data_IF_226954052955
#
_entry.id   IF_226954052955
#
_cell.length_a   1.000
_cell.length_b   1.000
_cell.length_c   1.000
_cell.angle_alpha   90.00
_cell.angle_beta   90.00
_cell.angle_gamma   90.00
#
_symmetry.space_group_name_H-M   'P 1'
#
loop_
_entity.id
_entity.type
_entity.pdbx_description
1 polymer ?
#
# COMPACT_ATOMS: atom_id res chain seq x y z
N UNK A 1 -20.64 -16.59 -11.89
CA UNK A 1 -19.29 -17.36 -11.87
C UNK A 1 -18.85 -17.29 -14.14
N UNK A 2 -20.16 -17.28 -14.93
CA UNK A 2 -19.72 -18.06 -16.43
C UNK A 2 -18.93 -16.57 -16.49
N UNK A 3 -19.72 -15.22 -16.03
CA UNK A 3 -19.26 -14.20 -17.02
C UNK A 3 -17.68 -13.49 -16.87
N UNK A 4 -16.75 -14.18 -15.42
CA UNK A 4 -15.34 -13.80 -15.69
C UNK A 4 -14.52 -14.32 -15.89
N UNK A 5 -15.10 -16.19 -16.52
CA UNK A 5 -14.43 -16.91 -16.73
C UNK A 5 -14.35 -16.57 -18.80
N UNK A 6 -15.05 -15.70 -19.31
CA UNK A 6 -15.07 -15.19 -20.36
C UNK A 6 -14.47 -13.94 -20.88
N UNK A 7 -13.65 -13.00 -19.88
CA UNK A 7 -12.97 -11.87 -19.43
C UNK A 7 -11.22 -12.29 -20.10
N UNK A 8 -10.21 -11.28 -21.00
CA UNK A 8 -9.18 -11.65 -21.13
C UNK A 8 -8.35 -11.63 -19.92
N UNK A 9 -7.34 -12.12 -20.13
CA UNK A 9 -6.11 -12.42 -19.24
C UNK A 9 -5.92 -11.39 -18.88
N UNK A 10 -6.05 -10.47 -19.29
CA UNK A 10 -5.45 -8.85 -18.90
C UNK A 10 -6.33 -8.11 -18.05
N UNK A 11 -7.77 -8.29 -18.18
CA UNK A 11 -8.76 -7.88 -17.67
C UNK A 11 -8.80 -8.51 -16.10
N UNK A 12 -8.89 -9.85 -16.19
CA UNK A 12 -8.40 -10.91 -15.08
C UNK A 12 -7.21 -10.38 -14.16
N UNK A 13 -5.76 -10.08 -14.44
CA UNK A 13 -4.63 -9.38 -13.81
C UNK A 13 -5.36 -8.46 -12.85
N UNK A 14 -5.97 -6.69 -14.14
CA UNK A 14 -5.82 -5.68 -14.14
C UNK A 14 -7.27 -5.88 -12.58
N UNK A 15 -7.90 -7.01 -12.56
CA UNK A 15 -9.34 -6.85 -11.40
C UNK A 15 -8.69 -7.62 -9.99
N UNK A 16 -7.85 -8.74 -10.49
CA UNK A 16 -7.05 -9.30 -8.72
C UNK A 16 -6.27 -7.77 -8.29
N UNK A 17 -5.07 -6.92 -9.07
CA UNK A 17 -4.48 -6.47 -8.49
C UNK A 17 -5.25 -5.14 -8.20
N UNK A 18 -6.30 -4.31 -9.02
CA UNK A 18 -7.03 -3.92 -8.38
C UNK A 18 -8.02 -4.18 -6.97
N UNK A 19 -8.39 -5.52 -6.76
CA UNK A 19 -8.76 -5.88 -5.59
C UNK A 19 -7.70 -5.98 -4.41
N UNK A 20 -6.69 -6.40 -4.53
CA UNK A 20 -5.35 -6.65 -3.70
C UNK A 20 -5.24 -4.99 -3.54
N UNK A 21 -5.22 -3.78 -4.36
CA UNK A 21 -4.94 -2.57 -3.80
C UNK A 21 -6.18 -2.10 -2.69
N UNK A 22 -7.65 -2.43 -3.14
CA UNK A 22 -8.45 -1.85 -2.32
C UNK A 22 -8.42 -2.68 -1.00
N UNK A 23 -8.16 -4.06 -1.08
CA UNK A 23 -8.09 -4.63 0.43
C UNK A 23 -6.98 -3.80 0.84
N UNK A 24 -5.93 -3.88 0.81
CA UNK A 24 -4.81 -2.94 1.15
C UNK A 24 -5.08 -1.85 1.86
N UNK A 25 -6.03 -0.99 0.68
CA UNK A 25 -6.10 0.83 0.98
C UNK A 25 -7.30 0.20 2.29
N UNK A 26 -8.04 -0.38 2.21
CA UNK A 26 -9.22 -0.54 3.02
C UNK A 26 -8.59 -0.50 4.90
N UNK A 27 -7.81 -1.82 4.74
CA UNK A 27 -6.86 -1.90 6.11
C UNK A 27 -5.81 -0.82 6.50
N UNK A 28 -5.26 -0.18 5.63
CA UNK A 28 -4.45 0.32 5.90
C UNK A 28 -5.17 1.57 6.60
N UNK A 29 -6.01 2.07 5.97
CA UNK A 29 -7.30 3.13 6.55
C UNK A 29 -7.51 2.88 7.66
N UNK A 30 -8.09 1.50 7.99
CA UNK A 30 -8.46 1.00 9.51
C UNK A 30 -7.92 1.03 10.66
N UNK A 31 -6.50 0.44 9.98
CA UNK A 31 -5.28 0.72 11.06
C UNK A 31 -4.92 1.81 11.43
N UNK A 32 -4.98 2.91 10.93
CA UNK A 32 -4.68 4.22 11.05
C UNK A 32 -5.34 4.78 11.98
N UNK A 33 -6.62 4.39 11.98
CA UNK A 33 -7.89 5.23 12.43
C UNK A 33 -7.79 4.60 13.93
N UNK A 34 -7.61 2.63 13.78
CA UNK A 34 -7.69 2.13 15.13
C UNK A 34 -6.47 2.47 15.88
N UNK A 35 -5.11 2.75 15.62
CA UNK A 35 -3.89 2.94 16.26
C UNK A 35 -4.34 4.52 16.97
N UNK A 36 -5.01 5.53 16.13
CA UNK A 36 -5.48 7.00 16.32
C UNK A 36 -6.56 6.93 17.80
N UNK A 37 -7.34 6.16 17.83
CA UNK A 37 -8.56 6.02 18.81
C UNK A 37 -8.14 5.19 19.94
N UNK A 38 -7.02 4.09 19.62
CA UNK A 38 -6.94 3.94 20.76
C UNK A 38 -5.78 4.27 21.74
N UNK A 39 -5.07 4.65 20.98
CA UNK A 39 -4.11 4.96 22.09
C UNK A 39 -4.50 6.76 22.66
N UNK A 40 -5.41 7.38 22.09
CA UNK A 40 -5.96 8.68 22.37
C UNK A 40 -6.71 7.92 23.86
N UNK A 41 -7.86 6.86 23.39
CA UNK A 41 -8.56 6.02 24.86
C UNK A 41 -7.02 5.64 26.34
N UNK A 42 -5.94 5.30 25.54
CA UNK A 42 -4.64 5.73 26.75
C UNK A 42 -3.94 6.31 27.31
N UNK A 43 -4.89 7.72 26.81
CA UNK A 43 -4.61 8.81 27.34
C UNK A 43 -3.24 9.55 26.23
N UNK A 44 -2.56 9.49 25.55
CA UNK A 44 -1.42 10.26 24.50
C UNK A 44 -2.51 11.32 24.12
N UNK A 45 -1.19 12.26 24.39
CA UNK A 45 -1.29 13.33 24.07
C UNK A 45 -1.92 13.46 21.99
N UNK A 46 -2.08 14.51 21.09
CA UNK A 46 -1.90 14.64 19.98
C UNK A 46 -0.86 14.29 19.48
N UNK A 47 0.16 14.83 19.88
CA UNK A 47 2.01 15.06 19.28
C UNK A 47 2.11 13.83 19.65
N UNK A 48 1.66 13.31 20.41
CA UNK A 48 2.48 11.92 20.92
C UNK A 48 1.87 10.53 19.59
N UNK A 49 0.64 11.08 19.54
CA UNK A 49 0.09 9.90 18.62
C UNK A 49 0.19 10.30 17.20
N UNK A 50 0.54 11.43 16.79
CA UNK A 50 1.60 11.81 15.62
C UNK A 50 2.63 11.48 15.52
N UNK A 51 3.57 11.56 16.65
CA UNK A 51 4.48 10.86 16.41
C UNK A 51 4.71 8.95 16.07
N UNK A 52 3.79 8.25 16.68
CA UNK A 52 3.77 7.23 16.31
C UNK A 52 3.74 6.85 14.65
N UNK A 53 3.26 7.83 13.89
CA UNK A 53 3.16 7.52 12.24
C UNK A 53 4.56 8.23 11.62
N UNK A 54 5.12 8.43 12.54
CA UNK A 54 6.47 9.19 11.83
C UNK A 54 7.55 8.49 11.18
N UNK A 55 7.84 6.71 11.59
CA UNK A 55 8.04 5.87 11.00
C UNK A 55 7.41 5.00 9.89
N UNK A 56 5.83 5.40 9.64
CA UNK A 56 5.37 4.73 8.52
C UNK A 56 5.64 6.32 7.75
N UNK A 57 5.89 7.35 7.72
CA UNK A 57 5.83 8.25 6.68
C UNK A 57 7.40 8.39 5.57
N UNK A 58 8.35 8.50 7.02
CA UNK A 58 9.85 8.25 6.39
C UNK A 58 9.85 7.12 5.41
N UNK A 59 9.48 5.91 6.15
CA UNK A 59 10.21 4.92 5.80
C UNK A 59 8.81 4.45 3.95
N UNK A 60 7.94 5.02 4.01
CA UNK A 60 7.00 5.28 2.66
C UNK A 60 7.88 6.09 1.85
N UNK A 61 8.55 7.06 2.39
CA UNK A 61 9.94 8.34 1.23
C UNK A 61 10.73 6.96 0.83
N UNK A 62 11.05 6.66 1.45
CA UNK A 62 12.37 5.82 1.14
C UNK A 62 11.65 4.76 0.21
N UNK A 63 10.68 3.95 0.57
CA UNK A 63 10.27 2.80 -0.33
C UNK A 63 9.85 3.70 -1.49
N UNK A 64 9.60 4.91 -1.07
CA UNK A 64 8.88 5.39 -2.87
C UNK A 64 9.71 5.78 -4.00
N UNK A 65 11.11 6.14 -3.29
CA UNK A 65 12.66 5.98 -3.86
C UNK A 65 13.28 5.14 -4.82
N UNK A 66 13.21 3.84 -3.66
CA UNK A 66 13.50 2.57 -4.63
C UNK A 66 12.31 1.46 -5.11
N UNK A 67 10.82 1.55 -5.13
CA UNK A 67 10.74 1.04 -5.40
C UNK A 67 10.10 0.64 -6.54
N UNK A 68 10.06 1.56 -7.63
CA UNK A 68 10.76 1.70 -8.72
C UNK A 68 11.83 0.19 -9.63
N UNK A 69 12.48 0.79 -8.83
CA UNK A 69 13.49 -0.32 -8.77
C UNK A 69 13.60 -1.97 -8.65
N UNK A 70 12.81 -1.71 -7.24
CA UNK A 70 12.48 -3.27 -7.23
C UNK A 70 11.51 -3.78 -7.56
N UNK A 71 10.30 -3.09 -8.14
CA UNK A 71 9.40 -3.55 -8.99
C UNK A 71 9.94 -3.85 -10.59
N UNK A 72 11.24 -3.21 -11.12
CA UNK A 72 11.68 -3.33 -12.05
C UNK A 72 12.65 -4.52 -12.29
N UNK A 73 13.23 -5.21 -10.60
CA UNK A 73 13.99 -6.37 -10.74
C UNK A 73 13.81 -7.24 -10.27
N UNK A 74 12.59 -7.51 -9.82
CA UNK A 74 11.85 -8.48 -9.48
C UNK A 74 9.91 -9.15 -9.86
N UNK A 75 9.64 -7.82 -10.58
CA UNK A 75 8.33 -7.82 -11.13
C UNK A 75 7.74 -7.51 -10.27
N UNK A 76 6.32 -6.19 -10.97
CA UNK A 76 5.69 -5.67 -10.17
C UNK A 76 4.52 -6.50 -9.13
N UNK A 77 4.34 -7.79 -9.64
CA UNK A 77 3.18 -8.63 -9.09
C UNK A 77 3.78 -9.25 -7.72
N UNK A 78 5.05 -9.53 -7.93
CA UNK A 78 6.09 -9.93 -6.50
C UNK A 78 6.38 -8.98 -5.94
N UNK A 79 6.34 -7.46 -6.16
CA UNK A 79 6.58 -6.65 -5.34
C UNK A 79 5.26 -6.27 -4.92
N UNK A 80 4.30 -6.38 -5.15
CA UNK A 80 2.89 -6.14 -4.67
C UNK A 80 2.61 -7.10 -3.53
N UNK A 81 2.64 -8.60 -3.51
CA UNK A 81 2.77 -9.62 -2.73
C UNK A 81 3.38 -9.88 -1.72
N UNK A 82 5.25 -9.00 -1.70
CA UNK A 82 5.57 -8.52 -0.52
C UNK A 82 5.42 -7.61 -0.22
N UNK A 83 4.71 -6.45 -0.17
CA UNK A 83 4.11 -5.26 0.50
C UNK A 83 2.39 -6.12 1.04
N UNK A 84 1.85 -7.14 0.57
CA UNK A 84 0.83 -7.62 1.24
C UNK A 84 0.85 -8.15 2.41
N UNK A 85 2.15 -9.36 2.27
CA UNK A 85 2.99 -9.71 3.52
C UNK A 85 3.68 -8.66 4.67
N UNK A 86 4.22 -8.42 4.26
CA UNK A 86 5.22 -7.15 5.31
C UNK A 86 3.31 -6.24 5.88
N UNK A 87 2.75 -5.67 5.21
CA UNK A 87 1.30 -5.41 6.21
C UNK A 87 0.58 -6.70 7.00
N UNK A 88 0.34 -7.71 6.56
CA UNK A 88 -0.14 -8.64 7.40
C UNK A 88 1.35 -8.77 8.52
N UNK A 89 2.26 -8.95 8.64
CA UNK A 89 3.54 -8.95 9.45
C UNK A 89 3.13 -7.70 10.54
N UNK A 90 2.96 -6.36 9.45
CA UNK A 90 2.47 -5.17 10.11
C UNK A 90 1.65 -5.25 11.37
N UNK A 91 0.09 -5.98 10.92
CA UNK A 91 -1.05 -6.01 11.79
C UNK A 91 -0.49 -7.13 12.53
N UNK A 92 -0.21 -8.09 12.45
CA UNK A 92 -0.01 -9.08 13.95
C UNK A 92 1.06 -8.94 14.66
N UNK A 93 2.26 -8.24 14.43
CA UNK A 93 2.86 -6.89 15.13
C UNK A 93 2.11 -6.30 16.27
N UNK A 94 1.30 -5.38 16.09
CA UNK A 94 -0.01 -4.97 16.69
C UNK A 94 -1.23 -6.08 17.34
N UNK A 95 -0.92 -6.96 17.23
CA UNK A 95 -2.17 -7.67 17.69
C UNK A 95 -1.37 -8.37 18.98
N UNK A 96 -0.20 -8.10 19.44
CA UNK A 96 0.02 -8.63 20.99
C UNK A 96 -0.30 -8.09 21.98
N UNK A 97 -0.24 -8.19 23.26
CA UNK A 97 -0.55 -7.59 24.45
C UNK A 97 -0.14 -6.28 24.74
N UNK A 98 -1.00 -5.66 25.12
CA UNK A 98 -0.92 -4.03 25.37
C UNK A 98 0.39 -3.50 26.10
N UNK A 99 1.04 -4.77 26.72
CA UNK A 99 2.24 -4.12 27.77
C UNK A 99 2.99 -3.83 26.74
N UNK A 100 3.47 -4.73 25.71
CA UNK A 100 4.37 -4.83 24.53
C UNK A 100 4.09 -3.74 23.73
N UNK A 101 3.16 -2.81 23.37
CA UNK A 101 2.96 -2.48 22.48
C UNK A 101 3.16 -0.42 23.12
N UNK A 102 4.34 -0.70 23.43
CA UNK A 102 5.81 0.25 23.33
C UNK A 102 5.51 1.45 22.10
N UNK A 103 5.98 2.72 22.59
CA UNK A 103 5.74 3.71 21.65
C UNK A 103 7.21 3.25 20.25
N UNK A 104 8.24 3.06 20.43
CA UNK A 104 9.11 2.58 19.61
C UNK A 104 8.51 1.39 18.85
N UNK A 105 8.08 -0.04 19.59
CA UNK A 105 7.71 -0.96 19.11
C UNK A 105 6.47 -0.83 18.20
N UNK A 106 5.29 0.36 18.03
CA UNK A 106 4.09 0.77 17.11
C UNK A 106 4.95 1.21 16.30
N UNK A 107 6.10 2.53 16.38
CA UNK A 107 6.70 3.10 15.25
C UNK A 107 6.96 2.38 14.13
N UNK A 108 7.69 1.02 15.06
CA UNK A 108 8.33 -0.11 13.76
C UNK A 108 7.57 -0.54 12.95
N UNK A 109 6.57 -1.10 13.74
CA UNK A 109 5.61 -1.81 13.40
C UNK A 109 4.39 -0.62 12.07
N UNK A 110 4.42 0.40 12.91
CA UNK A 110 4.00 1.53 11.31
C UNK A 110 5.11 1.67 10.30
N UNK A 111 6.40 1.67 10.78
CA UNK A 111 7.15 1.67 9.27
C UNK A 111 7.08 0.46 8.25
N UNK A 112 6.69 -0.56 8.95
CA UNK A 112 6.70 -1.97 8.10
C UNK A 112 5.30 -1.42 7.16
N UNK A 113 4.29 -0.86 7.61
CA UNK A 113 3.03 -0.52 7.42
C UNK A 113 3.29 0.34 6.32
N UNK A 114 3.80 1.41 6.47
CA UNK A 114 4.85 2.19 5.27
C UNK A 114 5.35 2.40 4.32
N UNK A 115 5.89 1.22 4.41
CA UNK A 115 6.87 0.26 3.45
C UNK A 115 5.99 -0.19 2.32
N UNK A 116 4.96 -1.46 2.95
CA UNK A 116 4.06 -1.83 2.68
C UNK A 116 3.27 -1.57 1.78
N UNK A 117 3.03 0.22 2.16
CA UNK A 117 1.52 1.02 1.36
C UNK A 117 2.23 1.52 0.02
N UNK A 118 3.55 1.92 0.03
CA UNK A 118 4.38 2.44 -1.03
C UNK A 118 4.72 1.14 -2.12
N UNK A 119 4.99 0.07 -1.98
CA UNK A 119 5.11 -1.04 -2.75
C UNK A 119 3.89 -1.83 -3.19
N UNK A 120 3.09 -1.46 -2.59
CA UNK A 120 1.44 -1.87 -3.44
C UNK A 120 0.83 -0.99 -4.16
N UNK A 121 1.06 0.54 -3.67
CA UNK A 121 0.63 1.85 -4.22
C UNK A 121 1.78 1.65 -5.74
N UNK A 122 2.68 1.69 -5.60
CA UNK A 122 3.71 1.67 -6.83
C UNK A 122 3.44 0.75 -7.81
N UNK A 123 3.10 -0.85 -6.79
CA UNK A 123 2.81 -2.20 -7.99
C UNK A 123 1.69 -1.91 -8.80
N UNK A 124 0.37 -1.12 -8.18
CA UNK A 124 -0.64 -1.31 -9.08
C UNK A 124 -0.49 -0.85 -9.87
N UNK A 125 -0.32 0.99 -9.92
CA UNK A 125 -0.08 1.75 -10.78
C UNK A 125 0.47 1.38 -11.91
N UNK A 126 1.85 1.00 -11.59
CA UNK A 126 2.63 0.37 -12.54
C UNK A 126 2.03 -1.12 -13.56
N UNK A 127 1.56 -1.75 -12.47
CA UNK A 127 0.85 -3.42 -13.22
C UNK A 127 -0.26 -2.72 -14.54
N UNK A 128 -1.17 -1.91 -14.14
CA UNK A 128 -2.20 -1.37 -15.15
C UNK A 128 -1.20 -0.14 -16.62
N UNK A 129 -0.24 0.56 -16.79
CA UNK A 129 0.46 0.41 -17.52
C UNK A 129 1.54 -1.04 -18.02
N UNK A 130 1.36 -1.79 -17.68
CA UNK A 130 2.36 -2.63 -18.04
C UNK A 130 1.12 -4.12 -18.49
N UNK A 131 -0.02 -3.64 -18.19
CA UNK A 131 -1.49 -5.10 -18.92
C UNK A 131 -2.22 -4.35 -20.30
N UNK A 132 -2.11 -2.89 -20.20
CA UNK A 132 -3.02 -2.21 -21.38
C UNK A 132 -1.95 -1.75 -22.65
N UNK A 133 -2.36 -2.32 -23.75
CA UNK A 133 -1.54 -2.15 -24.66
C UNK A 133 -1.21 -1.02 -25.53
N UNK A 134 -0.01 -0.91 -26.11
CA UNK A 134 0.44 0.60 -26.38
C UNK A 134 -0.58 0.96 -27.74
N UNK A 135 -1.16 2.28 -27.47
CA UNK A 135 -1.96 2.61 -28.52
C UNK A 135 -3.02 2.57 -27.70
N UNK A 136 -3.89 2.10 -26.52
CA UNK A 136 -5.00 2.16 -25.92
C UNK A 136 -4.78 3.29 -24.63
N UNK A 137 -4.50 4.70 -25.15
CA UNK A 137 -4.66 5.69 -23.87
C UNK A 137 -5.65 5.58 -23.42
N UNK A 138 -6.82 5.69 -23.78
CA UNK A 138 -8.29 5.82 -23.32
C UNK A 138 -8.48 4.65 -22.42
N UNK A 139 -8.06 3.41 -22.63
CA UNK A 139 -8.18 2.18 -21.81
C UNK A 139 -7.30 2.92 -20.56
N UNK A 140 -6.27 2.95 -20.75
CA UNK A 140 -5.01 3.27 -19.52
C UNK A 140 -5.61 4.35 -18.61
N UNK A 141 -6.05 5.58 -19.12
CA UNK A 141 -6.68 6.53 -17.99
C UNK A 141 -7.89 5.94 -17.67
N UNK A 142 -8.79 5.26 -18.29
CA UNK A 142 -9.86 5.18 -17.37
C UNK A 142 -9.62 3.89 -16.59
N UNK A 143 -8.73 2.79 -16.58
CA UNK A 143 -8.09 2.10 -15.94
C UNK A 143 -7.28 2.83 -14.40
N UNK A 144 -6.97 3.62 -14.42
CA UNK A 144 -6.06 4.53 -13.57
C UNK A 144 -6.78 5.30 -12.67
N UNK A 145 -7.86 5.96 -13.83
CA UNK A 145 -8.86 7.38 -13.06
C UNK A 145 -9.34 6.27 -12.18
N UNK A 146 -10.03 4.55 -12.48
CA UNK A 146 -10.86 3.96 -11.25
C UNK A 146 -10.07 3.65 -9.99
N UNK A 147 -8.52 3.17 -10.32
CA UNK A 147 -7.84 2.53 -9.26
C UNK A 147 -7.45 4.01 -8.22
N UNK A 148 -7.31 5.15 -8.80
CA UNK A 148 -6.90 6.44 -7.91
C UNK A 148 -8.54 6.95 -7.31
N UNK A 149 -9.48 6.93 -8.15
CA UNK A 149 -10.70 7.35 -7.55
C UNK A 149 -10.93 7.21 -6.41
N UNK A 150 -11.13 5.25 -6.62
CA UNK A 150 -11.71 4.54 -5.68
C UNK A 150 -10.67 4.36 -4.31
N UNK A 151 -9.52 4.83 -4.47
CA UNK A 151 -8.53 4.98 -3.23
C UNK A 151 -8.81 5.32 -2.50
N UNK A 152 -9.44 7.01 -2.61
CA UNK A 152 -9.62 7.68 -1.59
C UNK A 152 -11.16 7.64 -0.69
N UNK A 153 -12.16 6.80 -1.76
CA UNK A 153 -13.52 6.72 -0.89
C UNK A 153 -12.98 5.23 -0.39
N UNK A 154 -11.68 4.47 -0.65
CA UNK A 154 -11.74 3.24 0.69
C UNK A 154 -10.72 3.42 1.72
N UNK A 155 -10.12 4.52 1.44
CA UNK A 155 -9.79 5.15 2.60
C UNK A 155 -10.53 5.69 3.50
N UNK A 156 -11.87 6.45 2.78
CA UNK A 156 -12.78 7.28 4.44
C UNK A 156 -13.09 5.96 4.69
N UNK A 157 -13.75 4.71 3.92
CA UNK A 157 -14.44 3.78 4.33
C UNK A 157 -13.59 2.97 5.73
N UNK A 158 -12.38 3.18 5.08
CA UNK A 158 -11.19 2.07 6.05
C UNK A 158 -11.49 3.24 7.26
N UNK A 159 -11.09 3.97 7.41
CA UNK A 159 -11.20 5.41 8.85
C UNK A 159 -12.59 4.83 9.97
N UNK A 160 -13.40 5.13 8.84
CA UNK A 160 -15.16 4.20 9.57
C UNK A 160 -15.19 2.96 10.28
N UNK A 161 -14.59 1.66 9.10
CA UNK A 161 -14.40 0.86 9.29
C UNK A 161 -13.33 0.30 10.94
N UNK A 162 -12.55 1.21 10.60
CA UNK A 162 -11.18 1.02 12.00
C UNK A 162 -12.09 1.58 13.59
N UNK A 163 -13.05 2.75 13.18
CA UNK A 163 -13.67 2.95 14.62
C UNK A 163 -14.92 1.89 15.03
N UNK A 164 -15.57 1.34 13.75
CA UNK A 164 -16.38 0.19 14.04
C UNK A 164 -15.78 -1.30 14.71
N UNK A 165 -14.72 -1.03 13.90
CA UNK A 165 -14.20 -2.66 14.32
C UNK A 165 -13.50 -2.62 15.81
N UNK A 166 -12.85 -1.31 16.60
CA UNK A 166 -12.52 -0.93 17.72
C UNK A 166 -13.95 -0.94 18.56
N UNK A 167 -14.91 -0.67 18.45
CA UNK A 167 -16.51 -0.78 19.14
C UNK A 167 -16.67 -2.15 19.14
N UNK A 168 -16.67 -2.69 18.26
CA UNK A 168 -17.39 -4.10 18.00
C UNK A 168 -16.17 -5.59 18.74
N UNK A 169 -14.87 -5.08 18.54
CA UNK A 169 -13.95 -5.87 18.83
C UNK A 169 -12.74 -4.84 19.67
N UNK A 170 -12.23 -5.76 20.70
CA UNK A 170 -10.85 -5.26 20.55
C UNK A 170 -9.79 -4.68 19.83
N UNK A 171 -8.94 -3.65 20.43
CA UNK A 171 -8.05 -3.39 19.21
C UNK A 171 -7.17 -4.88 19.22
N UNK A 172 -6.25 -5.88 19.74
CA UNK A 172 -6.04 -6.86 19.11
C UNK A 172 -7.12 -7.99 18.39
N UNK A 173 -8.02 -7.49 18.55
CA UNK A 173 -9.36 -8.47 17.93
C UNK A 173 -9.06 -7.65 16.25
N UNK A 174 -9.61 -6.50 16.31
CA UNK A 174 -9.94 -5.98 15.12
C UNK A 174 -8.27 -5.95 14.21
N UNK A 175 -6.95 -6.06 15.01
CA UNK A 175 -6.05 -6.30 14.35
C UNK A 175 -5.70 -7.70 13.47
N UNK A 176 -6.01 -8.88 14.73
CA UNK A 176 -6.27 -10.31 14.16
C UNK A 176 -7.19 -10.50 12.80
N UNK A 177 -8.16 -10.02 12.83
CA UNK A 177 -9.50 -9.99 12.04
C UNK A 177 -8.98 -9.47 10.45
N UNK A 178 -8.39 -8.31 11.01
CA UNK A 178 -8.35 -7.11 9.37
C UNK A 178 -6.87 -8.52 8.60
N UNK A 179 -6.11 -9.07 9.80
CA UNK A 179 -4.77 -9.78 9.37
C UNK A 179 -5.26 -11.01 8.42
N UNK A 180 -6.40 -11.48 9.13
CA UNK A 180 -6.78 -12.93 8.78
C UNK A 180 -7.34 -12.56 7.03
N UNK A 181 -8.31 -11.81 7.25
CA UNK A 181 -8.76 -11.02 6.07
C UNK A 181 -7.65 -10.49 4.50
N UNK A 182 -7.02 -9.80 4.92
CA UNK A 182 -5.55 -9.44 4.38
C UNK A 182 -4.39 -11.03 4.03
N UNK A 183 -4.80 -12.02 4.82
CA UNK A 183 -4.06 -12.93 4.55
C UNK A 183 -4.68 -13.88 3.50
N UNK A 184 -5.76 -14.24 3.46
CA UNK A 184 -7.05 -14.30 2.62
C UNK A 184 -6.74 -13.90 1.26
N UNK A 185 -6.32 -12.47 0.72
CA UNK A 185 -6.33 -12.01 -0.25
C UNK A 185 -4.86 -11.57 -0.54
N UNK A 186 -4.29 -12.04 0.31
CA UNK A 186 -2.13 -12.55 -0.42
C UNK A 186 -2.42 -13.43 -0.73
N UNK A 187 -3.13 -15.02 -0.04
CA UNK A 187 -2.75 -16.06 -0.32
C UNK A 187 -3.62 -16.14 -1.86
N UNK A 188 -4.68 -15.42 -2.75
CA UNK A 188 -5.53 -15.73 -3.38
C UNK A 188 -4.82 -14.78 -4.86
N UNK A 189 -3.88 -14.00 -4.50
CA UNK A 189 -3.30 -13.17 -5.19
C UNK A 189 -1.62 -14.19 -5.31
N UNK A 190 -0.75 -14.58 -4.96
CA UNK A 190 -0.11 -15.27 -4.76
C UNK A 190 -0.92 -16.31 -6.06
N UNK A 191 -1.33 -16.94 -6.12
CA UNK A 191 -2.14 -17.61 -6.82
C UNK A 191 -2.67 -17.68 -8.11
N UNK A 192 -3.40 -15.85 -8.50
CA UNK A 192 -4.04 -15.58 -9.05
C UNK A 192 -3.42 -14.66 -10.23
N UNK A 193 -1.94 -13.97 -9.76
CA UNK A 193 -1.26 -13.24 -10.25
C UNK A 193 -0.20 -13.62 -10.77
N UNK A 194 -0.06 -13.59 -12.51
CA UNK A 194 1.44 -13.78 -13.25
C UNK A 194 2.65 -13.18 -12.30
N UNK A 195 4.04 -13.79 -12.41
CA UNK A 195 5.10 -13.80 -11.31
C UNK A 195 5.87 -12.96 -11.85
N UNK A 196 5.97 -12.44 -13.42
CA UNK A 196 6.91 -11.59 -14.29
C UNK A 196 6.15 -10.63 -14.86
N UNK A 197 5.33 -10.24 -14.62
CA UNK A 197 4.55 -8.87 -15.48
C UNK A 197 5.66 -7.68 -14.69
N UNK A 198 5.85 -6.68 -15.57
CA UNK A 198 6.61 -5.52 -15.49
C UNK A 198 7.60 -6.22 -15.27
N UNK A 199 8.35 -7.01 -15.18
CA UNK A 199 9.89 -7.51 -14.79
C UNK A 199 10.89 -7.13 -15.98
N UNK A 200 11.72 -5.87 -15.70
CA UNK A 200 12.65 -5.70 -16.81
C UNK A 200 13.75 -6.91 -17.53
N UNK A 201 13.76 -7.26 -18.76
CA UNK A 201 14.36 -7.57 -19.47
C UNK A 201 15.97 -7.92 -19.00
N UNK A 202 16.46 -6.47 -18.96
CA UNK A 202 17.76 -6.43 -18.84
C UNK A 202 17.41 -6.39 -16.89
N UNK A 203 18.05 -6.51 -15.96
CA UNK A 203 18.34 -6.57 -14.42
C UNK A 203 18.79 -5.03 -14.15
N UNK A 204 18.19 -3.82 -13.29
CA UNK A 204 18.23 -3.03 -13.10
C UNK A 204 20.05 -2.47 -12.35
N UNK A 205 20.43 -1.56 -12.39
CA UNK A 205 21.29 -1.62 -11.34
C UNK A 205 20.87 -0.39 -10.26
N UNK A 206 21.69 -0.21 -9.05
CA UNK A 206 21.23 0.68 -8.08
C UNK A 206 21.45 2.16 -8.53
N UNK A 207 22.60 2.21 -9.04
CA UNK A 207 22.58 3.57 -10.22
C UNK A 207 21.31 4.15 -11.22
N UNK A 208 21.08 2.95 -11.35
CA UNK A 208 19.36 3.51 -12.41
C UNK A 208 17.99 3.99 -11.55
N UNK A 209 18.75 4.25 -10.17
CA UNK A 209 17.55 4.90 -9.66
C UNK A 209 17.26 6.63 -9.88
N UNK A 210 18.22 6.85 -10.31
CA UNK A 210 18.78 8.31 -11.02
C UNK A 210 18.48 8.45 -12.20
N UNK A 211 17.12 9.16 -12.80
CA UNK A 211 17.76 9.78 -14.11
C UNK A 211 18.88 9.65 -14.93
N UNK A 212 19.24 9.28 -16.07
CA UNK A 212 20.21 9.95 -16.88
C UNK A 212 19.84 11.40 -17.17
N UNK A 213 18.81 12.05 -17.13
CA UNK A 213 17.83 13.00 -18.06
C UNK A 213 18.01 14.05 -16.47
N UNK A 214 18.17 15.02 -17.28
CA UNK A 214 18.63 16.15 -16.30
C UNK A 214 17.26 16.49 -15.87
N UNK A 215 16.26 16.82 -16.79
CA UNK A 215 14.85 17.36 -16.87
C UNK A 215 13.70 16.26 -15.62
N UNK A 216 14.25 14.81 -15.98
CA UNK A 216 13.38 14.13 -15.44
C UNK A 216 13.66 14.13 -13.73
N UNK A 217 15.39 14.49 -13.95
CA UNK A 217 15.74 14.46 -12.30
C UNK A 217 14.97 16.04 -11.53
N UNK A 218 14.79 17.11 -12.24
CA UNK A 218 14.62 18.46 -12.03
C UNK A 218 12.97 18.37 -11.49
N UNK A 219 12.20 17.33 -12.01
CA UNK A 219 10.69 17.09 -12.21
C UNK A 219 10.76 15.97 -10.90
N UNK A 220 11.13 15.40 -10.80
CA UNK A 220 11.16 14.69 -9.49
C UNK A 220 11.21 15.17 -8.36
N UNK A 221 12.45 16.44 -7.90
CA UNK A 221 13.31 17.07 -6.93
C UNK A 221 11.50 18.09 -7.01
N UNK A 222 11.33 18.53 -7.66
CA UNK A 222 10.17 19.61 -8.13
C UNK A 222 8.84 18.75 -7.19
N UNK A 223 8.55 17.97 -7.78
CA UNK A 223 7.21 16.89 -7.13
C UNK A 223 7.95 16.44 -6.12
N UNK A 224 8.89 16.37 -5.34
CA UNK A 224 9.22 15.72 -3.50
C UNK A 224 8.94 16.97 -3.10
N UNK A 225 9.24 17.78 -3.55
CA UNK A 225 8.92 19.44 -2.73
C UNK A 225 7.25 19.90 -2.83
N UNK A 226 6.86 19.62 -3.48
CA UNK A 226 5.58 20.04 -4.08
C UNK A 226 4.59 18.73 -3.17
N UNK A 227 4.66 17.65 -3.40
CA UNK A 227 3.94 16.78 -2.08
C UNK A 227 4.25 16.60 -0.89
N UNK A 228 5.63 17.16 -0.46
CA UNK A 228 6.18 17.34 0.98
C UNK A 228 5.08 18.35 1.61
N UNK A 229 4.82 19.91 0.66
CA UNK A 229 4.52 20.88 1.33
C UNK A 229 2.98 20.54 1.30
N UNK A 230 2.58 20.04 0.69
CA UNK A 230 0.82 19.24 0.50
C UNK A 230 0.29 18.69 1.43
N UNK A 231 1.15 17.80 2.12
CA UNK A 231 1.19 16.78 3.12
C UNK A 231 1.47 17.37 4.71
N UNK A 232 2.02 19.04 4.30
CA UNK A 232 2.18 19.45 5.75
C UNK A 232 0.93 20.01 6.26
N UNK A 233 0.11 20.30 5.19
CA UNK A 233 -1.14 21.23 5.50
C UNK A 233 -2.67 20.47 5.70
N UNK A 234 -2.57 18.98 5.42
CA UNK A 234 -3.71 18.07 6.06
C UNK A 234 -3.12 16.97 6.93
#
# INVERSE_FOLDING_TARGET
MKRLASLSDDIKQYLVVTGNYWAFTLTDGALRMLVVLHFHALGYSPLSIAMLFLFYEIFGVVTNLVGGFLGARLGLNKTMNIGLAIQVIALLMLAVPAEWLTVVYVMIAQALSGIAKDLNKMSAKSSIKALVAAGQEGTLFKWVAVLTGSKNALKGVGFFLGGLLLTLLSFKGAMLLMAGVLTLVWCYSLYALKSDLGKAKNKPKFTDIFSKSRSINILSAARLFLFGARDVWF
#
